data_IF_779569624796
#
_entry.id   IF_779569624796
#
_cell.length_a   1.000
_cell.length_b   1.000
_cell.length_c   1.000
_cell.angle_alpha   90.00
_cell.angle_beta   90.00
_cell.angle_gamma   90.00
#
_symmetry.space_group_name_H-M   'P 1'
#
loop_
_entity.id
_entity.type
_entity.pdbx_description
1 polymer ?
#
# COMPACT_ATOMS: atom_id res chain seq x y z
N UNK A 1 29.20 27.92 -23.96
CA UNK A 1 27.95 27.73 -24.59
C UNK A 1 26.75 27.75 -23.85
N UNK A 2 25.73 29.01 -24.00
CA UNK A 2 24.72 29.05 -23.59
C UNK A 2 23.53 27.75 -23.70
N UNK A 3 23.54 27.88 -21.92
CA UNK A 3 22.92 26.70 -21.77
C UNK A 3 20.88 26.41 -22.24
N UNK A 4 20.93 25.83 -22.95
CA UNK A 4 19.76 25.50 -23.82
C UNK A 4 18.78 25.63 -22.69
N UNK A 5 17.59 26.10 -23.40
CA UNK A 5 15.95 26.24 -22.12
C UNK A 5 16.08 24.99 -21.84
N UNK A 6 16.08 24.10 -22.52
CA UNK A 6 15.74 22.30 -22.36
C UNK A 6 16.95 21.77 -20.79
N UNK A 7 17.65 22.04 -20.97
CA UNK A 7 19.01 22.13 -19.75
C UNK A 7 18.30 22.77 -18.56
N UNK A 8 18.27 24.34 -18.98
CA UNK A 8 17.49 24.74 -17.47
C UNK A 8 16.29 23.70 -17.09
N UNK A 9 15.62 23.63 -17.86
CA UNK A 9 14.05 23.12 -17.33
C UNK A 9 14.71 21.86 -16.66
N UNK A 10 15.35 20.92 -17.36
CA UNK A 10 15.71 19.91 -16.46
C UNK A 10 16.36 19.63 -15.04
N UNK A 11 17.58 21.40 -14.81
CA UNK A 11 17.78 21.80 -13.68
C UNK A 11 16.83 22.34 -12.42
N UNK A 12 15.89 22.65 -13.07
CA UNK A 12 14.48 23.07 -12.38
C UNK A 12 13.69 21.92 -11.66
N UNK A 13 13.89 20.63 -12.96
CA UNK A 13 12.88 19.84 -12.53
C UNK A 13 13.90 18.97 -11.36
N UNK A 14 15.05 18.24 -11.44
CA UNK A 14 15.75 18.22 -10.36
C UNK A 14 15.88 18.24 -9.09
N UNK A 15 15.99 19.29 -9.45
CA UNK A 15 16.00 20.58 -8.06
C UNK A 15 14.39 20.32 -7.35
N UNK A 16 13.32 20.38 -8.07
CA UNK A 16 12.00 19.98 -7.80
C UNK A 16 11.59 18.38 -6.94
N UNK A 17 12.44 17.73 -7.81
CA UNK A 17 12.72 16.04 -7.44
C UNK A 17 13.27 15.66 -6.37
N UNK A 18 14.33 16.71 -6.11
CA UNK A 18 15.37 16.56 -5.05
C UNK A 18 14.63 17.46 -3.69
N UNK A 19 13.93 18.04 -3.68
CA UNK A 19 13.46 19.02 -2.69
C UNK A 19 12.00 18.22 -2.11
N UNK A 20 11.67 16.93 -3.07
CA UNK A 20 10.54 15.97 -3.01
C UNK A 20 8.88 16.89 -3.18
N UNK A 21 8.97 18.27 -3.81
CA UNK A 21 7.75 18.25 -3.65
C UNK A 21 6.88 18.13 -5.17
N UNK A 22 7.92 17.31 -5.85
CA UNK A 22 6.90 17.09 -7.41
C UNK A 22 6.32 16.15 -7.16
N UNK A 23 5.28 15.59 -7.02
CA UNK A 23 4.41 14.44 -6.72
C UNK A 23 4.44 13.33 -7.29
N UNK A 24 4.83 12.14 -7.09
CA UNK A 24 5.31 10.99 -8.49
C UNK A 24 4.21 10.39 -8.99
N UNK A 25 4.45 10.75 -10.23
CA UNK A 25 3.65 10.53 -11.61
C UNK A 25 4.17 9.43 -12.02
N UNK A 26 3.54 8.94 -13.17
CA UNK A 26 3.31 7.87 -13.75
C UNK A 26 3.64 8.15 -14.93
N UNK A 27 4.39 7.92 -15.94
CA UNK A 27 4.59 8.01 -17.51
C UNK A 27 3.47 8.42 -18.07
N UNK A 28 2.28 7.94 -17.63
CA UNK A 28 1.69 8.72 -18.35
C UNK A 28 0.46 10.18 -17.35
N UNK A 29 1.26 10.59 -16.56
CA UNK A 29 0.75 11.73 -16.20
C UNK A 29 -0.15 11.72 -15.43
N UNK A 30 -0.89 10.36 -14.66
CA UNK A 30 -0.88 10.45 -13.51
C UNK A 30 -0.52 10.32 -12.09
N UNK A 31 -1.26 10.94 -11.24
CA UNK A 31 -0.35 10.69 -9.93
C UNK A 31 -0.31 9.09 -9.42
N UNK A 32 0.74 8.52 -8.37
CA UNK A 32 1.02 7.18 -8.46
C UNK A 32 -0.02 7.24 -6.87
N UNK A 33 -1.10 6.81 -6.58
CA UNK A 33 -1.79 6.22 -5.65
C UNK A 33 -0.71 5.88 -4.55
N UNK A 34 -0.60 5.68 -3.39
CA UNK A 34 -0.21 5.00 -2.72
C UNK A 34 -0.26 3.60 -2.95
N UNK A 35 0.81 2.52 -2.74
CA UNK A 35 0.79 0.83 -2.97
C UNK A 35 -0.33 0.83 -1.65
N UNK A 36 -1.37 -0.13 -2.36
CA UNK A 36 -2.32 0.09 -0.85
C UNK A 36 -1.52 -1.19 0.26
N UNK A 37 -1.50 -1.14 1.89
CA UNK A 37 -0.70 -2.15 2.63
C UNK A 37 -1.47 -3.67 2.13
N UNK A 38 -0.64 -4.12 2.26
CA UNK A 38 -0.63 -5.76 1.82
C UNK A 38 -0.30 -6.28 3.21
N UNK A 39 -1.13 -7.85 3.13
CA UNK A 39 -0.38 -8.95 4.13
C UNK A 39 -0.62 -10.39 3.54
N UNK A 40 0.86 -10.89 4.29
CA UNK A 40 0.86 -12.11 3.57
C UNK A 40 0.37 -13.27 4.72
N UNK A 41 -0.03 -14.62 3.89
CA UNK A 41 -0.91 -15.40 5.19
C UNK A 41 0.09 -16.52 5.24
N UNK A 42 0.46 -16.66 6.60
CA UNK A 42 1.22 -17.43 7.16
C UNK A 42 1.09 -18.99 6.64
N UNK A 43 0.13 -19.58 5.99
CA UNK A 43 0.53 -20.57 5.40
C UNK A 43 0.66 -20.76 3.95
N UNK A 44 0.12 -20.03 3.34
CA UNK A 44 0.61 -20.44 1.93
C UNK A 44 1.20 -18.93 1.21
N UNK A 45 1.84 -18.25 1.90
CA UNK A 45 2.82 -17.09 1.64
C UNK A 45 2.10 -16.30 0.46
N UNK A 46 0.62 -16.24 0.44
CA UNK A 46 0.20 -15.48 -0.46
C UNK A 46 -0.05 -14.02 0.13
N UNK A 47 0.50 -12.75 -0.71
CA UNK A 47 0.26 -11.63 -0.51
C UNK A 47 -1.54 -11.06 -0.80
N UNK A 48 -2.22 -10.36 0.06
CA UNK A 48 -3.68 -10.06 -0.06
C UNK A 48 -3.49 -8.71 0.00
N UNK A 49 -4.58 -7.97 -0.15
CA UNK A 49 -4.96 -6.44 0.65
C UNK A 49 -5.30 -6.73 1.50
N UNK A 50 -4.34 -6.20 3.12
CA UNK A 50 -4.91 -5.89 4.28
C UNK A 50 -6.61 -4.96 4.35
N UNK A 51 -6.57 -4.07 3.92
CA UNK A 51 -7.86 -3.14 3.63
C UNK A 51 -9.07 -4.00 3.29
N UNK A 52 -9.52 -5.49 3.23
CA UNK A 52 -10.16 -5.79 2.89
C UNK A 52 -10.36 -6.96 3.44
N UNK A 53 -10.61 -6.91 4.50
CA UNK A 53 -11.11 -8.67 5.31
C UNK A 53 -12.08 -9.49 4.90
N UNK A 54 -13.13 -8.92 3.65
CA UNK A 54 -13.97 -9.86 2.96
C UNK A 54 -12.53 -10.91 2.40
N UNK A 55 -11.69 -10.02 1.73
CA UNK A 55 -10.83 -11.29 0.81
C UNK A 55 -9.84 -12.10 1.75
N UNK A 56 -9.57 -11.53 3.10
CA UNK A 56 -8.59 -12.52 4.15
C UNK A 56 -9.76 -13.82 4.19
N UNK A 57 -11.04 -13.37 4.71
CA UNK A 57 -11.49 -14.45 4.92
C UNK A 57 -12.10 -15.65 4.03
N UNK A 58 -12.60 -14.49 2.56
CA UNK A 58 -12.33 -15.85 1.88
C UNK A 58 -11.22 -16.76 1.10
N UNK A 59 -10.07 -15.88 1.54
CA UNK A 59 -8.67 -16.30 1.43
C UNK A 59 -8.76 -17.98 2.67
N UNK A 60 -9.06 -17.38 3.58
CA UNK A 60 -9.18 -18.35 4.88
C UNK A 60 -9.28 -19.49 4.98
N UNK A 61 -11.08 -19.26 3.97
CA UNK A 61 -12.33 -20.16 3.78
C UNK A 61 -11.44 -21.35 2.79
N UNK A 62 -10.61 -21.41 1.71
CA UNK A 62 -9.63 -22.07 1.02
C UNK A 62 -8.86 -22.53 1.65
N UNK A 63 -8.62 -22.88 3.16
CA UNK A 63 -7.86 -23.77 3.55
C UNK A 63 -8.75 -24.09 4.78
N UNK A 64 -8.03 -25.97 4.85
CA UNK A 64 -9.38 -26.59 5.62
C UNK A 64 -9.23 -25.79 7.07
N UNK A 65 -10.70 -25.15 6.92
CA UNK A 65 -11.18 -24.19 8.18
C UNK A 65 -11.50 -25.34 9.74
N UNK A 66 -10.81 -26.72 9.75
CA UNK A 66 -10.88 -27.10 11.04
C UNK A 66 -9.38 -27.20 11.45
N UNK A 67 -8.26 -27.05 10.56
CA UNK A 67 -7.21 -27.15 10.95
C UNK A 67 -6.16 -25.37 11.27
N UNK A 68 -6.67 -24.93 9.91
CA UNK A 68 -6.60 -23.65 9.58
C UNK A 68 -7.34 -22.36 9.99
N UNK A 69 -7.79 -21.71 10.51
CA UNK A 69 -8.70 -20.76 10.94
C UNK A 69 -8.04 -19.35 10.48
N UNK A 70 -9.20 -18.33 10.15
CA UNK A 70 -8.88 -17.07 9.85
C UNK A 70 -7.61 -16.35 10.46
N UNK A 71 -7.61 -16.77 11.51
CA UNK A 71 -6.97 -16.38 12.46
C UNK A 71 -5.63 -16.34 12.69
N UNK A 72 -5.31 -17.95 12.33
CA UNK A 72 -4.34 -18.13 11.66
C UNK A 72 -3.20 -17.83 10.89
N UNK A 73 -4.16 -17.19 9.83
CA UNK A 73 -3.72 -16.98 8.28
C UNK A 73 -3.26 -15.58 8.50
N UNK A 74 -3.60 -14.86 9.45
CA UNK A 74 -3.70 -13.30 9.40
C UNK A 74 -3.46 -12.66 11.27
N UNK A 75 -2.55 -13.12 11.79
CA UNK A 75 -2.75 -13.13 13.38
C UNK A 75 -2.69 -11.71 13.82
N UNK A 76 -2.09 -10.81 12.40
CA UNK A 76 -2.13 -9.37 13.08
C UNK A 76 -3.54 -8.73 12.81
N UNK A 77 -4.18 -9.42 11.89
CA UNK A 77 -5.48 -8.57 11.43
C UNK A 77 -6.27 -9.02 12.37
N UNK A 78 -6.39 -10.16 12.54
CA UNK A 78 -7.41 -10.71 13.48
C UNK A 78 -7.12 -10.90 14.74
N UNK A 79 -5.83 -10.74 15.32
CA UNK A 79 -5.42 -10.48 17.26
C UNK A 79 -6.33 -9.28 18.06
N UNK A 80 -7.35 -8.47 17.10
CA UNK A 80 -8.18 -7.53 18.25
C UNK A 80 -9.53 -7.08 17.41
N UNK A 81 -10.35 -7.26 17.70
CA UNK A 81 -11.33 -6.65 17.58
C UNK A 81 -11.68 -6.24 19.16
N UNK A 82 -10.69 -5.42 19.74
CA UNK A 82 -11.16 -4.16 20.07
C UNK A 82 -10.46 -3.18 19.15
N UNK A 83 -11.99 -2.73 18.88
CA UNK A 83 -11.73 -1.16 18.35
C UNK A 83 -10.86 0.00 18.20
N UNK A 84 -10.34 -0.13 16.44
CA UNK A 84 -9.56 1.15 15.98
C UNK A 84 -10.77 2.39 16.71
N UNK A 85 -10.58 2.98 17.83
CA UNK A 85 -11.39 4.82 17.85
C UNK A 85 -10.64 5.48 16.57
N UNK A 86 -11.56 5.49 15.83
CA UNK A 86 -10.86 6.53 14.71
C UNK A 86 -11.42 7.92 15.40
N UNK A 87 -10.58 8.08 15.89
CA UNK A 87 -10.60 9.88 16.58
C UNK A 87 -10.82 10.88 14.83
N UNK A 88 -11.67 11.01 15.11
CA UNK A 88 -12.26 12.55 13.95
C UNK A 88 -11.53 13.29 14.76
N UNK A 89 -10.64 13.54 14.48
CA UNK A 89 -10.46 15.67 14.78
C UNK A 89 -10.84 16.35 14.12
N UNK A 90 -11.67 16.91 14.80
CA UNK A 90 -12.28 17.92 14.01
C UNK A 90 -12.08 19.38 13.61
#
# INVERSE_FOLDING_TARGET
MPVSKKAKIQREHRKGDKEGTRAPVKANGLPVKAPKPTSICANCRKELVNTNLKQLETHAETHDQKVWTKEKCWPDIFKGTSTPAVEVKA
#
